data_IF_705368977707
#
_entry.id   IF_705368977707
#
_cell.length_a   1.000
_cell.length_b   1.000
_cell.length_c   1.000
_cell.angle_alpha   90.00
_cell.angle_beta   90.00
_cell.angle_gamma   90.00
#
_symmetry.space_group_name_H-M   'P 1'
#
loop_
_entity.id
_entity.type
_entity.pdbx_description
1 polymer ?
#
# COMPACT_ATOMS: atom_id res chain seq x y z
N UNK A 1 -12.18 8.61 24.37
CA UNK A 1 -11.41 7.62 24.35
C UNK A 1 -10.20 8.18 23.53
N UNK A 2 -8.87 8.42 24.05
CA UNK A 2 -7.67 8.58 23.37
C UNK A 2 -7.06 7.58 22.60
N UNK A 3 -6.99 8.53 21.67
CA UNK A 3 -5.90 8.28 20.08
C UNK A 3 -4.96 7.34 20.56
N UNK A 4 -4.70 5.94 20.83
CA UNK A 4 -3.31 5.54 20.27
C UNK A 4 -2.70 5.86 19.47
N UNK A 5 -1.88 7.57 19.54
CA UNK A 5 -0.85 7.45 18.37
C UNK A 5 0.50 6.79 18.46
N UNK A 6 -0.01 6.04 17.17
CA UNK A 6 1.10 5.03 17.19
C UNK A 6 2.23 5.97 16.58
N UNK A 7 2.87 6.39 17.78
CA UNK A 7 4.13 7.63 16.64
C UNK A 7 5.17 6.01 17.31
N UNK A 8 5.57 5.65 15.45
CA UNK A 8 6.64 5.09 16.34
C UNK A 8 8.09 5.31 16.41
N UNK A 9 8.60 4.96 17.42
CA UNK A 9 9.62 5.56 17.91
C UNK A 9 10.82 4.60 17.32
N UNK A 10 11.27 5.72 16.11
CA UNK A 10 12.77 5.28 15.31
C UNK A 10 12.00 3.93 13.83
N UNK A 11 11.94 4.79 13.05
CA UNK A 11 11.67 4.24 11.58
C UNK A 11 11.50 3.26 11.18
N UNK A 12 10.28 2.48 11.86
CA UNK A 12 9.32 1.43 11.78
C UNK A 12 8.59 1.77 10.30
N UNK A 13 9.11 1.11 9.49
CA UNK A 13 8.62 0.61 8.49
C UNK A 13 7.17 -0.17 8.36
N UNK A 14 7.58 -1.09 9.50
CA UNK A 14 5.78 -1.76 9.91
C UNK A 14 5.60 -1.67 10.92
N UNK A 15 4.00 -2.35 10.82
CA UNK A 15 3.15 -1.98 12.46
C UNK A 15 2.65 -3.78 12.60
N UNK A 16 1.29 -3.58 12.95
CA UNK A 16 0.59 -5.22 13.04
C UNK A 16 0.77 -6.01 11.92
N UNK A 17 1.81 -6.34 10.62
CA UNK A 17 1.49 -7.13 9.48
C UNK A 17 1.27 -6.52 8.34
N UNK A 18 1.47 -4.76 9.01
CA UNK A 18 1.17 -3.44 7.78
C UNK A 18 2.47 -3.51 7.17
N UNK A 19 2.83 -2.46 6.28
CA UNK A 19 3.52 -1.41 5.43
C UNK A 19 3.19 -0.11 6.28
N UNK A 20 4.11 0.57 6.76
CA UNK A 20 3.49 1.70 6.64
C UNK A 20 4.07 2.94 5.82
N UNK A 21 3.87 4.08 5.28
CA UNK A 21 3.83 5.09 4.25
C UNK A 21 5.65 5.20 4.90
N UNK A 22 6.07 5.64 4.03
CA UNK A 22 7.80 5.86 4.14
C UNK A 22 8.53 4.74 3.09
N UNK A 23 9.50 4.36 3.08
CA UNK A 23 10.44 3.30 2.57
C UNK A 23 9.59 2.42 2.21
N UNK A 24 9.04 1.66 2.84
CA UNK A 24 8.03 0.16 2.34
C UNK A 24 6.70 0.88 2.04
N UNK A 25 6.42 1.75 1.51
CA UNK A 25 5.46 2.61 1.05
C UNK A 25 5.19 2.22 -0.40
N UNK A 26 5.00 1.17 -1.15
CA UNK A 26 5.00 0.52 -2.17
C UNK A 26 3.50 1.50 -3.49
N UNK A 27 2.93 2.32 -2.64
CA UNK A 27 1.76 3.00 -3.50
C UNK A 27 2.37 4.31 -3.75
N UNK A 28 3.63 5.03 -3.66
CA UNK A 28 4.46 6.07 -3.87
C UNK A 28 3.74 7.03 -2.85
N UNK A 29 3.76 8.41 -3.44
CA UNK A 29 3.48 9.75 -2.84
C UNK A 29 2.08 10.46 -2.88
N UNK A 30 1.29 9.78 -3.77
CA UNK A 30 0.22 9.89 -3.83
C UNK A 30 -1.08 9.96 -2.73
N UNK A 31 -1.14 9.00 -1.82
CA UNK A 31 -1.72 8.55 -0.32
C UNK A 31 -0.86 9.31 0.58
N UNK A 32 -1.80 10.17 1.94
CA UNK A 32 -1.24 10.01 3.18
C UNK A 32 -0.53 9.91 3.97
N UNK A 33 0.21 10.38 4.58
CA UNK A 33 1.51 9.78 5.35
C UNK A 33 0.53 8.91 6.39
N UNK A 34 -0.18 8.48 6.66
CA UNK A 34 -1.16 7.56 7.88
C UNK A 34 -1.37 6.51 6.52
N UNK A 35 -1.73 6.29 5.47
CA UNK A 35 -1.67 5.30 4.93
C UNK A 35 -0.66 3.80 5.23
N UNK A 36 -1.00 2.68 4.72
CA UNK A 36 -0.72 1.94 5.51
C UNK A 36 -1.39 0.80 4.41
N UNK A 37 -0.22 -0.11 4.24
CA UNK A 37 -0.94 -1.72 3.36
C UNK A 37 -0.12 -2.67 3.26
N UNK A 38 -0.12 -3.61 2.61
CA UNK A 38 -0.06 -4.97 2.28
C UNK A 38 0.30 -5.58 1.09
N UNK A 39 1.37 -6.55 0.67
CA UNK A 39 1.06 -7.52 -0.53
C UNK A 39 0.86 -8.42 -0.75
N UNK A 40 0.57 -9.11 -1.60
CA UNK A 40 0.40 -10.55 -1.23
C UNK A 40 1.37 -11.09 -2.41
N UNK A 41 1.50 -12.27 -1.88
CA UNK A 41 2.45 -13.32 -3.27
C UNK A 41 2.07 -13.42 -4.70
N UNK A 42 0.57 -13.88 -4.68
CA UNK A 42 0.17 -14.09 -6.26
C UNK A 42 0.24 -12.66 -6.98
N UNK A 43 0.88 -11.39 -6.72
CA UNK A 43 0.57 -10.57 -6.95
C UNK A 43 -0.21 -9.25 -6.79
N UNK A 44 -1.43 -9.56 -5.30
CA UNK A 44 -2.33 -9.10 -5.02
C UNK A 44 -1.89 -8.15 -4.21
N UNK A 45 -2.55 -6.54 -3.28
CA UNK A 45 -2.26 -5.74 -2.71
C UNK A 45 -3.38 -5.12 -2.34
N UNK A 46 -3.26 -4.44 -1.02
CA UNK A 46 -4.31 -3.82 -0.41
C UNK A 46 -3.79 -2.35 0.14
N UNK A 47 -3.87 -1.01 0.29
CA UNK A 47 -3.72 -0.04 0.46
C UNK A 47 -4.87 0.86 1.42
N UNK A 48 -4.43 1.15 2.53
CA UNK A 48 -5.72 1.56 3.47
C UNK A 48 -5.41 3.45 3.38
N UNK A 49 -5.91 4.47 3.27
CA UNK A 49 -5.67 5.48 3.82
C UNK A 49 -7.16 6.84 4.54
N UNK A 50 -6.94 6.47 5.63
CA UNK A 50 -7.74 6.13 7.01
C UNK A 50 -8.09 8.06 6.78
N UNK A 51 -7.25 9.04 6.30
CA UNK A 51 -7.28 10.47 6.35
C UNK A 51 -8.48 10.73 4.97
N UNK A 52 -8.31 10.03 4.13
CA UNK A 52 -9.19 10.25 2.69
C UNK A 52 -10.55 9.22 2.66
N UNK A 53 -10.54 8.75 3.69
CA UNK A 53 -11.76 7.38 3.80
C UNK A 53 -12.00 7.06 2.29
N UNK A 54 -10.40 6.18 2.20
CA UNK A 54 -9.81 5.84 1.03
C UNK A 54 -9.51 4.01 1.58
N UNK A 55 -9.51 2.97 0.65
CA UNK A 55 -8.94 1.78 0.07
C UNK A 55 -9.14 1.61 -0.84
N UNK A 56 -7.99 0.61 -1.36
CA UNK A 56 -7.56 0.53 -2.66
C UNK A 56 -7.29 -0.85 -2.85
N UNK A 57 -7.89 -1.92 -3.22
CA UNK A 57 -7.72 -3.25 -3.80
C UNK A 57 -7.46 -3.70 -4.50
N UNK A 58 -6.14 -4.47 -5.13
CA UNK A 58 -5.71 -4.84 -6.58
C UNK A 58 -5.77 -6.63 -6.16
N UNK A 59 -6.67 -6.87 -6.89
CA UNK A 59 -6.01 -8.53 -7.04
C UNK A 59 -6.30 -9.25 -8.67
N UNK A 60 -4.62 -9.77 -8.55
CA UNK A 60 -3.94 -10.78 -9.20
C UNK A 60 -3.58 -11.47 -8.79
N UNK A 61 -3.45 -12.34 -10.32
CA UNK A 61 -2.52 -13.59 -10.24
C UNK A 61 -1.22 -13.50 -11.26
N UNK A 62 -0.43 -12.52 -10.57
CA UNK A 62 1.10 -12.00 -11.35
C UNK A 62 1.85 -13.37 -11.25
N UNK A 63 1.64 -14.42 -10.94
CA UNK A 63 2.71 -15.78 -10.97
C UNK A 63 1.87 -17.15 -12.52
N UNK A 64 0.81 -16.47 -12.50
CA UNK A 64 0.08 -17.12 -13.47
C UNK A 64 1.17 -17.66 -14.41
N UNK A 65 1.83 -18.71 -14.89
CA UNK A 65 2.64 -19.00 -16.10
C UNK A 65 3.97 -18.50 -15.88
N UNK A 66 4.47 -18.55 -14.42
CA UNK A 66 5.43 -18.54 -13.74
C UNK A 66 5.67 -17.38 -12.94
N UNK A 67 7.46 -17.61 -12.45
CA UNK A 67 7.61 -16.51 -11.36
C UNK A 67 8.62 -15.53 -11.83
N UNK A 68 8.94 -15.04 -13.15
CA UNK A 68 10.07 -14.04 -13.92
C UNK A 68 9.26 -13.11 -14.12
N UNK A 69 7.97 -13.54 -13.89
CA UNK A 69 7.20 -12.33 -14.53
C UNK A 69 6.83 -10.87 -13.53
N UNK A 70 7.53 -9.46 -13.18
CA UNK A 70 7.80 -9.04 -12.29
C UNK A 70 6.89 -7.47 -12.70
N UNK A 71 6.00 -7.77 -13.65
CA UNK A 71 5.72 -6.07 -14.03
C UNK A 71 4.87 -5.80 -13.06
N UNK A 72 4.09 -6.63 -11.90
CA UNK A 72 2.80 -5.95 -10.96
C UNK A 72 3.99 -5.34 -9.96
N UNK A 73 5.21 -5.19 -9.68
CA UNK A 73 6.18 -4.35 -8.83
C UNK A 73 5.34 -2.69 -9.43
N UNK A 74 5.95 -2.29 -10.47
CA UNK A 74 5.10 -1.23 -11.36
C UNK A 74 4.15 -1.01 -11.51
N UNK A 75 3.09 -2.07 -11.49
CA UNK A 75 2.15 -2.01 -11.88
C UNK A 75 1.27 -1.44 -10.32
N UNK A 76 1.32 -2.11 -9.30
CA UNK A 76 0.97 -1.40 -7.81
C UNK A 76 0.68 -0.06 -7.47
N UNK A 77 2.13 0.18 -7.48
CA UNK A 77 2.35 1.56 -7.36
C UNK A 77 0.88 3.11 -8.24
N UNK A 78 1.32 2.34 -9.69
CA UNK A 78 0.63 3.13 -10.78
C UNK A 78 -1.02 3.39 -10.48
N UNK A 79 -1.41 1.81 -10.23
CA UNK A 79 -2.97 1.78 -9.78
C UNK A 79 -3.04 2.81 -8.74
N UNK A 80 -2.53 2.62 -7.45
CA UNK A 80 -2.30 3.16 -6.41
C UNK A 80 -2.40 5.11 -6.69
N UNK A 81 -1.32 5.59 -7.48
CA UNK A 81 -1.34 6.37 -8.10
C UNK A 81 -2.39 7.32 -9.09
N UNK A 82 -3.24 6.32 -10.11
CA UNK A 82 -4.07 6.51 -10.67
C UNK A 82 -5.33 6.93 -10.07
N UNK A 83 -5.55 5.56 -8.91
CA UNK A 83 -7.01 5.79 -7.95
C UNK A 83 -7.11 7.12 -7.14
N UNK A 84 -6.04 7.47 -6.61
CA UNK A 84 -5.64 8.48 -5.70
C UNK A 84 -6.07 9.86 -7.13
N UNK A 85 -5.43 9.93 -7.67
CA UNK A 85 -5.74 11.13 -8.85
C UNK A 85 -7.48 11.73 -9.15
N UNK A 86 -7.92 10.15 -9.06
CA UNK A 86 -9.17 10.51 -9.57
C UNK A 86 -10.05 10.69 -8.67
N UNK A 87 -9.90 10.55 -7.43
CA UNK A 87 -10.82 10.31 -6.30
C UNK A 87 -10.39 11.37 -4.78
N UNK A 88 -9.04 12.11 -5.35
CA UNK A 88 -8.34 13.31 -3.91
C UNK A 88 -8.34 14.63 -4.60
#
# INVERSE_FOLDING_TARGET
MPTCACGSPAGGTRGLGWALSGPQGWWGDSLSPRAYGHTGFTGTSIVIDPEHDLAIVLLTNAIHLGRDRTEILTLRPQIAAAVAHALL
#
